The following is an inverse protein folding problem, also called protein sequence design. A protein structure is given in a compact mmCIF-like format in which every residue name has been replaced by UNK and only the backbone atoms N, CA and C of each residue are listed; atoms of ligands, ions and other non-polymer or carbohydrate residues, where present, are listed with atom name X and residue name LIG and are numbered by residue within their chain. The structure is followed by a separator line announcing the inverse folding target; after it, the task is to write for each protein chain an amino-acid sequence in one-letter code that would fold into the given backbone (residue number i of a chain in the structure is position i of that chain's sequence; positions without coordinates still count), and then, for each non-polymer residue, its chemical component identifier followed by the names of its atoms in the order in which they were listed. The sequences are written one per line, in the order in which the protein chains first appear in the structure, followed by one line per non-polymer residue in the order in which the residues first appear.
data_IF_741106702525
#
_entry.id   IF_741106702525
#
_cell.length_a   1.000
_cell.length_b   1.000
_cell.length_c   1.000
_cell.angle_alpha   90.00
_cell.angle_beta   90.00
_cell.angle_gamma   90.00
#
_symmetry.space_group_name_H-M   'P 1'
#
loop_
_entity.id
_entity.type
_entity.pdbx_description
1 polymer ?
#
# COMPACT_ATOMS: atom_id res chain seq x y z
N UNK A 1 24.49 22.07 10.28
CA UNK A 1 23.12 22.25 9.94
C UNK A 1 22.56 23.90 10.29
N UNK A 2 21.75 24.67 9.29
CA UNK A 2 21.46 25.54 9.12
C UNK A 2 20.00 25.24 10.00
N UNK A 3 19.64 26.19 11.18
CA UNK A 3 18.14 25.70 11.71
C UNK A 3 17.19 26.49 10.71
N UNK A 4 16.65 25.88 10.50
CA UNK A 4 15.95 26.24 9.28
C UNK A 4 14.29 26.76 9.97
N UNK A 5 14.32 28.44 9.56
CA UNK A 5 13.30 29.09 10.22
C UNK A 5 12.10 29.20 9.76
N UNK A 6 10.47 28.71 10.80
CA UNK A 6 9.44 28.70 9.95
C UNK A 6 9.27 29.81 9.07
N UNK A 7 9.72 31.37 9.86
CA UNK A 7 9.75 32.48 8.80
C UNK A 7 9.83 32.98 7.55
N UNK A 8 11.36 31.47 7.00
CA UNK A 8 11.42 31.09 6.11
C UNK A 8 10.80 30.63 5.07
N UNK A 9 10.14 29.46 5.67
CA UNK A 9 9.16 28.67 4.54
C UNK A 9 8.33 29.27 4.43
N UNK A 10 7.56 30.33 5.08
CA UNK A 10 6.54 31.30 5.22
C UNK A 10 6.96 32.50 3.69
N UNK A 11 7.98 32.93 3.94
CA UNK A 11 8.51 33.48 2.85
C UNK A 11 8.81 33.21 1.40
N UNK A 12 8.79 31.69 1.38
CA UNK A 12 9.08 31.25 0.12
C UNK A 12 8.00 30.86 -0.17
N UNK A 13 6.91 30.57 0.99
CA UNK A 13 5.41 30.44 0.20
C UNK A 13 4.66 31.54 -0.37
N UNK A 14 4.86 32.48 0.09
CA UNK A 14 4.32 34.02 -0.26
C UNK A 14 4.89 34.04 -1.85
N UNK A 15 5.88 33.88 -1.99
CA UNK A 15 6.95 33.96 -3.30
C UNK A 15 6.60 33.19 -4.23
N UNK A 16 5.57 32.12 -4.23
CA UNK A 16 5.13 31.09 -5.38
C UNK A 16 4.19 31.73 -6.28
N UNK A 17 2.94 32.87 -6.12
CA UNK A 17 2.33 33.62 -6.52
C UNK A 17 2.66 35.02 -7.21
N UNK A 18 3.51 35.54 -7.05
CA UNK A 18 4.70 36.65 -7.56
C UNK A 18 5.67 36.12 -8.64
N UNK A 19 6.18 34.88 -8.51
CA UNK A 19 6.81 34.51 -9.42
C UNK A 19 6.88 33.85 -11.02
N UNK A 20 8.00 34.34 -11.81
CA UNK A 20 7.97 34.09 -12.85
C UNK A 20 8.68 32.45 -12.68
N UNK A 21 8.64 31.90 -14.05
CA UNK A 21 8.79 30.43 -14.05
C UNK A 21 10.57 30.27 -13.32
N UNK A 22 11.11 31.49 -13.58
CA UNK A 22 12.94 30.68 -12.95
C UNK A 22 12.44 31.26 -11.36
N UNK A 23 12.33 32.06 -10.97
CA UNK A 23 11.72 32.35 -9.41
C UNK A 23 11.16 31.30 -8.83
N UNK A 24 9.71 30.68 -9.55
CA UNK A 24 9.40 29.55 -9.30
C UNK A 24 10.20 28.22 -8.96
N UNK A 25 11.05 28.10 -9.62
CA UNK A 25 11.94 27.05 -10.32
C UNK A 25 12.86 26.88 -8.46
N UNK A 26 13.23 28.16 -8.74
CA UNK A 26 14.28 28.40 -7.76
C UNK A 26 13.76 27.70 -5.98
N UNK A 27 12.30 28.49 -5.79
CA UNK A 27 11.46 28.88 -4.57
C UNK A 27 11.16 27.43 -4.30
N UNK A 28 10.90 26.38 -5.55
CA UNK A 28 10.71 25.14 -5.39
C UNK A 28 11.40 24.04 -4.82
N UNK A 29 12.67 24.50 -5.60
CA UNK A 29 13.99 24.08 -5.07
C UNK A 29 14.12 24.16 -3.79
N UNK A 30 14.49 25.05 -3.58
CA UNK A 30 14.23 25.48 -1.56
C UNK A 30 13.39 25.05 -0.76
N UNK A 31 12.16 24.87 -1.18
CA UNK A 31 11.06 24.33 -0.38
C UNK A 31 11.98 22.52 -0.39
N UNK A 32 11.61 21.87 -1.39
CA UNK A 32 12.28 20.20 -2.01
C UNK A 32 13.41 19.83 -0.92
N UNK A 33 14.86 21.30 -1.15
CA UNK A 33 15.96 21.02 0.15
C UNK A 33 15.24 20.95 1.61
N UNK A 34 14.49 21.77 1.77
CA UNK A 34 13.77 21.72 3.12
C UNK A 34 13.12 20.34 3.46
N UNK A 35 12.83 19.90 2.72
CA UNK A 35 11.96 18.44 2.87
C UNK A 35 10.51 18.13 4.07
N UNK A 36 11.06 17.47 4.60
CA UNK A 36 9.68 17.08 5.93
C UNK A 36 9.44 18.26 6.63
N UNK A 37 10.40 19.66 7.09
CA UNK A 37 9.95 20.36 8.09
C UNK A 37 9.06 21.30 7.21
N UNK A 38 9.10 21.23 5.77
CA UNK A 38 8.19 22.07 5.14
C UNK A 38 7.15 21.54 4.87
N UNK A 39 6.48 20.84 5.14
CA UNK A 39 5.24 20.02 4.86
C UNK A 39 3.99 20.55 5.54
N UNK A 40 4.48 20.42 6.82
CA UNK A 40 2.94 20.89 7.75
C UNK A 40 2.54 22.49 7.46
N UNK A 41 4.25 23.04 6.71
CA UNK A 41 3.37 24.81 6.74
C UNK A 41 2.32 25.10 5.31
N UNK A 42 3.37 23.74 4.45
CA UNK A 42 2.49 24.01 2.89
C UNK A 42 1.38 23.64 2.69
N UNK A 43 0.65 22.85 4.22
CA UNK A 43 -0.83 22.18 4.37
C UNK A 43 -1.46 23.46 4.73
N UNK A 44 -1.06 23.82 5.80
CA UNK A 44 -1.64 24.80 6.14
C UNK A 44 -1.88 25.88 5.57
N UNK A 45 -0.89 26.31 4.16
CA UNK A 45 -0.79 27.25 3.50
C UNK A 45 -2.02 26.78 2.29
N UNK A 46 -2.09 25.64 1.75
CA UNK A 46 -3.30 24.81 1.23
C UNK A 46 -4.63 24.92 1.57
N UNK A 47 -4.62 24.53 2.51
CA UNK A 47 -5.92 24.70 3.32
C UNK A 47 -6.44 26.17 3.19
N UNK A 48 -5.91 27.48 3.78
CA UNK A 48 -6.33 27.97 3.68
C UNK A 48 -6.15 29.07 2.07
N UNK A 49 -5.71 28.57 1.04
CA UNK A 49 -5.36 29.30 -0.16
C UNK A 49 -6.86 29.61 -1.19
N UNK A 50 -7.01 30.20 -1.68
CA UNK A 50 -7.93 30.75 -2.33
C UNK A 50 -7.27 31.02 -3.93
N UNK A 51 -6.24 31.49 -4.47
CA UNK A 51 -5.76 30.80 -5.62
C UNK A 51 -5.44 30.04 -6.01
N UNK A 52 -5.88 29.12 -6.95
CA UNK A 52 -6.23 28.00 -7.89
C UNK A 52 -4.90 27.65 -8.24
N UNK A 53 -4.38 29.01 -9.11
CA UNK A 53 -2.87 28.61 -9.76
C UNK A 53 -1.79 28.54 -8.76
N UNK A 54 -2.03 29.26 -7.30
CA UNK A 54 -1.03 28.84 -6.15
C UNK A 54 -1.24 27.99 -5.40
N UNK A 55 -2.73 27.11 -5.45
CA UNK A 55 -2.72 25.92 -4.55
C UNK A 55 -2.16 24.55 -5.37
N UNK A 56 -2.44 24.90 -6.95
CA UNK A 56 -1.32 23.99 -8.04
C UNK A 56 -0.18 23.66 -7.88
N UNK A 57 0.51 24.88 -7.58
CA UNK A 57 2.09 24.85 -7.20
C UNK A 57 2.66 24.70 -6.09
N UNK A 58 1.73 24.66 -5.20
CA UNK A 58 2.22 24.30 -3.79
C UNK A 58 1.83 23.24 -3.53
N UNK A 59 0.80 22.42 -4.17
CA UNK A 59 0.00 20.90 -4.22
C UNK A 59 1.62 20.19 -5.04
N UNK A 60 1.83 20.52 -6.22
CA UNK A 60 3.15 20.21 -6.78
C UNK A 60 4.52 20.08 -6.21
N UNK A 61 4.78 21.19 -5.28
CA UNK A 61 6.15 21.39 -3.86
C UNK A 61 5.50 20.26 -3.09
N UNK A 62 4.63 20.41 -2.51
CA UNK A 62 4.27 19.27 -1.22
C UNK A 62 4.22 17.56 -1.52
N UNK A 63 3.70 16.96 -2.99
CA UNK A 63 4.04 15.96 -3.83
C UNK A 63 5.37 15.51 -3.95
N UNK A 64 6.32 16.71 -4.73
CA UNK A 64 7.75 15.86 -4.90
C UNK A 64 8.32 15.86 -3.30
N UNK A 65 8.21 16.80 -2.47
CA UNK A 65 8.66 16.44 -1.06
C UNK A 65 8.33 15.34 -0.33
N UNK A 66 6.92 14.58 -0.45
CA UNK A 66 6.58 13.77 0.13
C UNK A 66 7.20 12.19 -0.65
N UNK A 67 7.38 12.45 -2.30
CA UNK A 67 7.89 11.35 -3.00
C UNK A 67 8.91 11.12 -2.46
N UNK A 68 9.69 12.28 -2.40
CA UNK A 68 11.65 11.86 -2.21
C UNK A 68 11.68 11.83 -0.93
N UNK A 69 10.60 11.92 0.71
CA UNK A 69 10.75 10.85 1.56
C UNK A 69 10.39 9.27 1.88
N UNK A 70 9.46 9.42 1.03
CA UNK A 70 8.93 7.86 0.70
C UNK A 70 10.03 7.12 0.22
N UNK A 71 10.74 7.72 -1.34
CA UNK A 71 11.29 6.66 -1.96
C UNK A 71 12.50 6.28 -1.12
N UNK A 72 13.06 7.26 -0.04
CA UNK A 72 13.78 6.48 0.96
C UNK A 72 13.63 5.88 1.95
N UNK A 73 11.94 5.69 1.97
CA UNK A 73 11.74 4.77 2.95
C UNK A 73 11.40 3.33 2.63
N UNK A 74 10.98 3.01 1.51
CA UNK A 74 10.80 2.19 0.43
C UNK A 74 11.76 1.28 0.09
N UNK A 75 12.95 2.31 -0.30
CA UNK A 75 14.41 1.62 -0.60
C UNK A 75 14.59 1.26 1.05
N UNK A 76 14.55 1.83 2.17
CA UNK A 76 14.70 1.17 3.47
C UNK A 76 14.03 -0.11 3.57
N UNK A 77 12.63 -0.14 3.52
CA UNK A 77 12.07 -1.23 3.88
C UNK A 77 12.39 -2.33 2.91
N UNK A 78 12.49 -2.06 1.85
CA UNK A 78 12.78 -3.27 0.64
C UNK A 78 14.52 -3.56 0.95
N UNK A 79 15.09 -3.32 1.81
CA UNK A 79 16.61 -3.97 2.00
C UNK A 79 16.52 -4.21 3.66
N UNK A 80 15.57 -3.95 4.53
CA UNK A 80 15.71 -4.28 5.97
C UNK A 80 14.46 -5.33 6.15
N UNK A 81 13.32 -4.74 5.49
CA UNK A 81 12.28 -5.66 5.73
C UNK A 81 11.31 -5.96 4.41
N UNK A 82 12.26 -6.31 3.24
CA UNK A 82 11.05 -6.81 2.09
C UNK A 82 9.65 -7.51 1.69
N UNK A 83 9.39 -8.21 3.19
CA UNK A 83 8.31 -9.00 3.22
C UNK A 83 7.56 -8.13 4.45
N UNK A 84 7.43 -7.32 5.01
CA UNK A 84 6.56 -6.59 5.91
C UNK A 84 5.72 -5.68 5.25
N UNK A 85 3.92 -6.12 4.58
CA UNK A 85 3.35 -5.93 4.11
C UNK A 85 2.44 -4.50 5.22
N UNK A 86 2.70 -4.46 6.59
CA UNK A 86 2.12 -3.28 7.23
C UNK A 86 3.08 -2.35 7.20
N UNK A 87 4.49 -2.46 6.98
CA UNK A 87 5.24 -1.21 6.78
C UNK A 87 5.71 -0.71 5.56
N UNK A 88 5.28 -1.64 4.48
CA UNK A 88 5.10 -1.40 2.83
C UNK A 88 3.96 -0.23 2.82
N UNK A 89 3.24 -0.94 3.68
CA UNK A 89 1.42 -0.47 3.30
C UNK A 89 1.30 1.14 3.80
N UNK A 90 2.38 0.98 5.29
CA UNK A 90 2.40 2.66 6.19
C UNK A 90 3.13 3.64 5.42
N UNK A 91 4.34 3.02 4.23
CA UNK A 91 5.23 3.93 3.98
C UNK A 91 4.20 4.33 2.65
N UNK A 92 3.53 3.99 1.99
CA UNK A 92 2.49 4.19 0.85
C UNK A 92 1.74 5.12 1.56
N UNK A 93 0.92 4.90 2.42
CA UNK A 93 -0.02 5.79 3.11
C UNK A 93 0.63 7.16 3.20
N UNK A 94 2.20 7.09 3.52
CA UNK A 94 2.34 8.23 3.87
C UNK A 94 2.32 9.63 2.29
N UNK A 95 2.09 8.48 1.64
CA UNK A 95 1.95 9.51 0.20
C UNK A 95 1.33 10.66 0.31
N UNK A 96 0.49 10.58 0.62
CA UNK A 96 -0.92 11.43 0.70
C UNK A 96 -1.51 11.97 1.90
N UNK A 97 -0.73 11.47 3.27
CA UNK A 97 -1.34 11.56 4.35
C UNK A 97 -0.41 11.78 5.76
N UNK A 98 -0.92 12.22 6.46
CA UNK A 98 0.25 12.23 8.16
C UNK A 98 0.21 10.95 8.60
N UNK A 99 0.62 9.94 8.78
CA UNK A 99 0.64 8.68 9.30
C UNK A 99 0.88 8.54 10.75
N UNK A 100 0.38 8.30 11.93
CA UNK A 100 0.51 7.92 13.49
C UNK A 100 0.94 6.18 13.83
N UNK A 101 1.85 6.61 13.14
CA UNK A 101 2.59 4.77 13.06
C UNK A 101 2.37 4.15 14.83
N UNK A 102 2.41 4.39 15.51
CA UNK A 102 1.90 3.99 16.80
C UNK A 102 0.59 3.67 17.16
N UNK A 103 -0.16 4.36 16.87
CA UNK A 103 -1.38 4.10 16.29
C UNK A 103 -1.80 2.92 15.60
N UNK A 104 -1.03 3.03 14.19
CA UNK A 104 -1.76 1.96 13.46
C UNK A 104 -1.13 0.46 14.22
N UNK A 105 0.17 0.58 14.66
CA UNK A 105 1.08 -0.99 15.22
C UNK A 105 0.07 -0.88 16.04
N UNK A 106 -0.52 -0.29 17.48
CA UNK A 106 -1.63 -0.78 18.55
C UNK A 106 -2.66 -1.44 17.47
N UNK A 107 -3.36 -0.54 17.01
CA UNK A 107 -4.55 -1.20 16.12
C UNK A 107 -4.55 -2.64 15.72
N UNK A 108 -2.98 -2.50 14.86
CA UNK A 108 -2.99 -4.51 14.53
C UNK A 108 -3.02 -5.37 15.37
N UNK A 109 -1.87 -4.85 16.47
CA UNK A 109 -2.07 -6.03 17.29
C UNK A 109 -3.22 -5.94 18.46
N UNK A 110 -4.15 -5.24 18.69
CA UNK A 110 -5.23 -5.51 19.16
C UNK A 110 -6.24 -6.22 17.77
N UNK A 111 -6.04 -5.83 16.65
CA UNK A 111 -6.59 -7.37 15.81
C UNK A 111 -6.13 -8.63 15.72
N UNK A 112 -4.71 -8.85 16.05
CA UNK A 112 -3.82 -9.93 15.63
C UNK A 112 -4.12 -10.40 17.01
N UNK A 113 -4.59 -9.93 18.42
CA UNK A 113 -4.67 -10.76 19.54
C UNK A 113 -6.06 -11.28 19.45
N UNK A 114 -7.12 -10.17 19.07
CA UNK A 114 -8.37 -10.79 18.86
C UNK A 114 -8.53 -12.11 18.26
N UNK A 115 -7.86 -12.11 16.85
CA UNK A 115 -8.17 -13.37 15.79
C UNK A 115 -7.00 -14.54 16.50
N UNK A 116 -6.16 -14.07 17.14
CA UNK A 116 -5.34 -15.17 17.79
C UNK A 116 -5.94 -15.90 19.20
N UNK A 117 -7.02 -15.12 19.55
CA UNK A 117 -7.68 -15.87 20.49
C UNK A 117 -8.68 -17.30 20.16
N UNK A 118 -8.84 -17.26 18.83
CA UNK A 118 -10.24 -18.37 17.80
C UNK A 118 -8.91 -18.82 17.73
N UNK A 119 -7.78 -19.06 17.44
CA UNK A 119 -6.84 -19.82 16.52
C UNK A 119 -6.61 -20.69 17.72
N UNK A 120 -6.08 -22.35 17.24
CA UNK A 120 -5.83 -23.03 18.00
C UNK A 120 -4.88 -24.37 17.28
N UNK A 121 -4.24 -25.08 17.84
CA UNK A 121 -3.10 -25.96 17.33
C UNK A 121 -3.91 -26.96 16.54
N UNK A 122 -5.02 -26.96 16.74
CA UNK A 122 -6.13 -28.71 15.73
C UNK A 122 -6.33 -27.74 14.53
N UNK A 123 -6.81 -26.68 14.22
CA UNK A 123 -7.08 -26.04 12.93
C UNK A 123 -6.17 -26.59 11.81
N UNK A 124 -6.59 -26.63 10.71
CA UNK A 124 -5.67 -26.53 9.58
C UNK A 124 -5.61 -25.37 8.88
N UNK A 125 -4.61 -25.01 8.58
CA UNK A 125 -4.42 -23.72 7.77
C UNK A 125 -4.99 -23.09 7.29
N UNK A 126 -6.21 -23.76 6.32
CA UNK A 126 -7.27 -23.12 5.50
C UNK A 126 -7.96 -22.93 6.38
N UNK A 127 -8.80 -23.36 7.83
CA UNK A 127 -9.49 -22.77 8.36
C UNK A 127 -9.14 -21.55 9.50
N UNK A 128 -7.55 -21.44 9.48
CA UNK A 128 -6.97 -20.02 10.04
C UNK A 128 -7.43 -19.08 9.21
N UNK A 129 -6.99 -19.25 7.65
CA UNK A 129 -7.18 -18.47 7.01
C UNK A 129 -8.75 -17.84 6.90
N UNK A 130 -9.59 -18.80 6.51
CA UNK A 130 -10.91 -18.63 7.21
C UNK A 130 -11.19 -17.62 8.30
N UNK A 131 -10.64 -17.88 9.54
CA UNK A 131 -11.35 -17.31 10.44
C UNK A 131 -10.75 -15.57 10.19
N UNK A 132 -9.46 -15.22 9.41
CA UNK A 132 -9.08 -14.39 9.60
C UNK A 132 -10.09 -13.65 8.54
N UNK A 133 -10.64 -14.22 7.32
CA UNK A 133 -11.13 -13.52 6.46
C UNK A 133 -12.41 -12.80 7.49
N UNK A 134 -13.19 -13.72 8.16
CA UNK A 134 -14.17 -13.88 8.80
C UNK A 134 -14.55 -12.62 9.36
N UNK A 135 -13.48 -12.52 10.51
CA UNK A 135 -12.73 -11.90 11.26
C UNK A 135 -12.66 -10.28 10.25
N UNK A 136 -12.32 -10.15 9.45
CA UNK A 136 -12.73 -8.87 8.68
C UNK A 136 -13.88 -8.37 8.10
N UNK A 137 -14.70 -9.23 7.94
CA UNK A 137 -16.40 -8.65 7.40
C UNK A 137 -16.93 -8.57 8.79
N UNK A 138 -16.91 -9.61 9.90
CA UNK A 138 -17.65 -9.19 11.02
C UNK A 138 -17.66 -7.58 11.85
N UNK A 139 -15.76 -7.22 11.48
CA UNK A 139 -15.40 -6.01 12.39
C UNK A 139 -15.06 -5.29 11.39
N UNK A 140 -15.29 -4.84 10.09
CA UNK A 140 -14.74 -4.09 9.05
C UNK A 140 -15.81 -3.89 8.30
N UNK A 141 -16.52 -2.93 7.91
CA UNK A 141 -17.61 -1.72 7.22
C UNK A 141 -17.44 -2.14 5.89
N UNK A 142 -17.13 -3.30 4.92
CA UNK A 142 -16.92 -3.72 3.19
C UNK A 142 -17.90 -2.35 2.46
N UNK A 143 -17.51 -1.41 1.46
CA UNK A 143 -18.14 -0.56 0.73
C UNK A 143 -17.12 -1.19 -0.45
N UNK A 144 -18.47 -1.69 -1.39
CA UNK A 144 -17.90 -1.67 -2.77
C UNK A 144 -18.20 -0.15 -3.70
N UNK A 145 -17.71 1.09 -2.69
CA UNK A 145 -17.17 1.99 -3.33
C UNK A 145 -15.98 2.72 -4.15
N UNK A 146 -16.30 2.57 -5.53
CA UNK A 146 -14.97 2.83 -5.93
C UNK A 146 -14.14 4.51 -5.81
N UNK A 147 -13.89 4.23 -4.40
CA UNK A 147 -13.15 5.49 -4.01
C UNK A 147 -11.72 4.44 -2.98
N UNK A 148 -10.92 4.93 -3.51
CA UNK A 148 -9.35 4.21 -2.95
C UNK A 148 -9.55 5.15 -1.58
N UNK A 149 -9.39 4.08 -0.07
CA UNK A 149 -8.84 4.28 1.04
C UNK A 149 -7.37 3.77 1.25
N UNK A 150 -6.34 4.41 0.71
CA UNK A 150 -4.96 3.57 1.63
C UNK A 150 -4.42 4.46 2.45
N UNK A 151 -5.26 5.32 3.30
CA UNK A 151 -5.05 5.61 5.05
C UNK A 151 -5.47 4.96 5.63
N UNK A 152 -4.29 3.87 6.13
CA UNK A 152 -4.58 2.79 7.08
C UNK A 152 -5.27 2.89 8.39
N UNK A 153 -4.29 4.33 8.63
CA UNK A 153 -5.52 5.03 10.20
C UNK A 153 -6.83 5.44 10.22
N UNK A 154 -6.98 5.82 9.14
CA UNK A 154 -7.93 6.21 8.20
C UNK A 154 -9.21 4.74 8.49
N UNK A 155 -8.65 3.00 7.73
CA UNK A 155 -9.30 2.05 7.66
C UNK A 155 -9.63 1.81 9.06
N UNK A 156 -8.37 2.18 9.97
CA UNK A 156 -8.67 1.17 11.78
C UNK A 156 -9.83 1.94 11.91
N UNK A 157 -9.46 3.30 12.18
CA UNK A 157 -10.56 4.58 13.03
C UNK A 157 -11.83 4.68 12.36
N UNK A 158 -12.08 4.34 11.25
CA UNK A 158 -13.42 4.62 10.91
C UNK A 158 -14.38 2.92 11.00
N UNK A 159 -13.12 2.50 10.06
CA UNK A 159 -13.63 0.69 9.97
C UNK A 159 -13.96 0.30 8.55
N UNK A 160 -14.27 1.22 7.67
CA UNK A 160 -14.82 0.96 6.50
C UNK A 160 -13.63 0.89 5.78
N UNK A 161 -13.45 -0.01 4.78
CA UNK A 161 -13.08 -0.80 3.88
C UNK A 161 -13.30 -0.96 2.44
N UNK A 162 -12.60 -0.64 1.82
CA UNK A 162 -12.85 -1.26 -0.24
C UNK A 162 -12.07 -2.60 -0.39
N UNK A 163 -12.22 -2.55 -1.60
CA UNK A 163 -11.42 -3.78 -2.00
C UNK A 163 -10.02 -3.87 -1.48
N UNK A 164 -9.36 -2.61 -1.79
CA UNK A 164 -7.42 -2.60 -1.89
C UNK A 164 -7.51 -2.76 -0.28
N UNK A 165 -8.32 -2.55 0.59
CA UNK A 165 -8.17 -2.10 2.42
C UNK A 165 -8.48 -3.51 2.87
N UNK A 166 -9.36 -4.19 1.87
CA UNK A 166 -9.76 -5.79 2.43
C UNK A 166 -8.61 -6.22 2.34
N UNK A 167 -7.87 -6.46 1.28
CA UNK A 167 -6.57 -7.26 0.93
C UNK A 167 -5.17 -6.94 1.67
N UNK A 168 -5.01 -5.78 1.39
CA UNK A 168 -3.87 -5.46 2.84
C UNK A 168 -4.09 -5.87 3.87
N UNK A 169 -5.51 -5.91 5.09
CA UNK A 169 -5.73 -5.68 6.08
C UNK A 169 -5.63 -7.40 6.21
N UNK A 170 -6.27 -8.32 4.97
CA UNK A 170 -5.89 -9.19 4.91
C UNK A 170 -4.11 -10.41 5.49
N UNK A 171 -3.73 -9.39 4.31
CA UNK A 171 -2.17 -9.97 4.13
C UNK A 171 -1.14 -9.42 5.53
N UNK A 172 -2.01 -8.50 6.09
CA UNK A 172 -1.16 -7.70 7.00
C UNK A 172 -1.12 -8.80 8.74
N UNK A 173 -2.78 -9.27 8.49
CA UNK A 173 -2.74 -10.02 9.53
C UNK A 173 -2.53 -11.70 9.65
N UNK A 174 -2.35 -12.16 8.43
CA UNK A 174 -1.40 -13.19 7.98
C UNK A 174 -0.43 -13.48 8.29
N UNK A 175 0.29 -12.34 8.29
CA UNK A 175 1.72 -11.85 8.39
C UNK A 175 2.23 -12.27 10.06
N UNK A 176 0.99 -11.26 10.15
CA UNK A 176 1.22 -11.28 12.22
C UNK A 176 1.21 -12.14 12.59
N UNK A 177 0.22 -13.23 11.91
CA UNK A 177 -0.29 -14.35 12.77
C UNK A 177 0.76 -15.12 12.42
N UNK A 178 1.46 -15.46 11.59
CA UNK A 178 2.72 -16.23 11.13
C UNK A 178 1.68 -17.40 10.28
N UNK A 179 0.82 -16.85 9.51
CA UNK A 179 -0.03 -18.16 8.61
C UNK A 179 1.18 -17.90 7.55
N UNK A 180 0.83 -19.52 6.51
CA UNK A 180 1.67 -19.49 5.57
C UNK A 180 1.29 -19.14 4.17
N UNK A 181 0.49 -18.12 4.27
CA UNK A 181 -0.17 -17.35 2.47
C UNK A 181 0.76 -16.12 2.18
N UNK A 182 0.40 -16.30 1.08
CA UNK A 182 1.51 -15.26 0.09
C UNK A 182 0.50 -14.55 -1.19
N UNK A 183 0.56 -13.39 -1.09
CA UNK A 183 0.05 -12.70 -2.42
C UNK A 183 0.05 -13.28 -3.35
N UNK A 184 -0.98 -13.37 -4.55
CA UNK A 184 -1.19 -13.80 -6.19
C UNK A 184 -1.77 -12.64 -6.71
N UNK A 185 -1.75 -12.19 -7.59
CA UNK A 185 -2.23 -11.13 -8.12
C UNK A 185 -2.72 -10.95 -9.64
N UNK A 186 -3.83 -11.87 -10.35
CA UNK A 186 -3.92 -12.07 -11.58
C UNK A 186 -5.27 -11.84 -12.05
N UNK A 187 -5.44 -10.82 -13.67
CA UNK A 187 -6.06 -10.30 -13.73
C UNK A 187 -6.98 -9.06 -13.14
N UNK A 188 -6.51 -8.09 -12.36
CA UNK A 188 -6.77 -7.43 -11.21
C UNK A 188 -7.78 -7.79 -9.64
N UNK A 189 -7.58 -9.31 -9.50
CA UNK A 189 -7.99 -9.89 -8.70
C UNK A 189 -6.74 -10.38 -8.00
N UNK A 190 -7.09 -10.01 -6.38
CA UNK A 190 -6.13 -10.54 -5.33
C UNK A 190 -6.60 -11.79 -4.90
N UNK A 191 -5.50 -12.69 -4.59
CA UNK A 191 -5.90 -13.64 -3.87
C UNK A 191 -4.84 -13.99 -3.02
N UNK A 192 -4.55 -14.79 -1.38
CA UNK A 192 -3.43 -15.41 -1.12
C UNK A 192 -3.47 -17.06 -1.17
N UNK A 193 -2.55 -17.47 -1.53
CA UNK A 193 -2.18 -19.16 -1.67
C UNK A 193 -1.49 -19.44 -0.14
N UNK A 194 -1.88 -20.02 -0.14
CA UNK A 194 -1.30 -21.17 1.02
C UNK A 194 -0.16 -21.79 0.13
N UNK A 195 1.26 -22.13 1.19
CA UNK A 195 2.42 -23.41 0.51
C UNK A 195 2.72 -24.08 1.67
N UNK A 196 3.21 -25.27 1.77
CA UNK A 196 3.98 -25.67 2.26
C UNK A 196 5.49 -25.44 2.59
N UNK A 197 5.99 -24.63 1.96
CA UNK A 197 7.17 -24.03 1.95
C UNK A 197 7.27 -22.15 2.49
N UNK A 198 8.32 -22.56 3.16
CA UNK A 198 8.60 -20.56 3.57
C UNK A 198 8.98 -19.78 2.22
N UNK A 199 8.91 -18.36 2.75
CA UNK A 199 8.53 -17.74 1.51
C UNK A 199 10.27 -17.50 1.39
N UNK A 200 11.19 -18.23 1.85
CA UNK A 200 12.78 -17.58 1.76
C UNK A 200 12.54 -18.64 0.23
N UNK A 201 11.91 -19.46 0.17
CA UNK A 201 11.86 -20.37 -0.79
C UNK A 201 10.91 -19.76 -2.39
N UNK A 202 10.30 -18.88 -2.25
CA UNK A 202 9.53 -18.35 -3.14
C UNK A 202 9.75 -18.84 -5.10
N UNK A 203 11.23 -18.26 -5.53
CA UNK A 203 11.83 -18.97 -6.63
C UNK A 203 11.91 -20.25 -6.70
N UNK A 204 11.57 -21.17 -5.51
CA UNK A 204 11.42 -22.64 -5.84
C UNK A 204 9.95 -23.38 -5.46
N UNK A 205 8.91 -22.49 -5.66
CA UNK A 205 7.99 -22.74 -5.16
C UNK A 205 6.89 -23.52 -7.05
N UNK A 206 6.99 -24.78 -6.47
CA UNK A 206 6.08 -25.41 -7.56
C UNK A 206 4.72 -25.87 -7.21
N UNK A 207 4.47 -26.25 -8.17
CA UNK A 207 2.68 -26.55 -8.01
C UNK A 207 2.37 -27.53 -6.83
N UNK A 208 2.78 -28.87 -6.41
CA UNK A 208 2.91 -28.96 -5.69
C UNK A 208 2.93 -29.28 -4.13
N UNK A 209 3.28 -27.57 -4.15
CA UNK A 209 4.14 -27.03 -2.82
C UNK A 209 2.44 -26.07 -2.53
N UNK A 210 1.67 -25.91 -3.12
CA UNK A 210 0.32 -25.07 -3.35
C UNK A 210 -0.85 -25.80 -2.68
N UNK A 211 -1.45 -25.56 -1.57
CA UNK A 211 -2.58 -26.10 -0.95
C UNK A 211 -4.20 -25.95 -1.40
N UNK A 212 -3.77 -24.30 -1.58
CA UNK A 212 -5.12 -23.66 -2.12
C UNK A 212 -5.25 -22.33 -1.91
N UNK A 213 -5.45 -21.67 -2.86
CA UNK A 213 -5.98 -20.21 -3.38
C UNK A 213 -7.44 -19.48 -2.12
N UNK A 214 -7.12 -18.23 -2.10
CA UNK A 214 -7.92 -17.40 -1.04
C UNK A 214 -8.23 -16.40 -1.62
N UNK A 215 -9.66 -16.15 -2.09
CA UNK A 215 -9.77 -14.36 -2.43
C UNK A 215 -9.88 -13.89 -0.98
N UNK A 216 -9.04 -12.99 -0.71
CA UNK A 216 -9.85 -12.01 1.15
C UNK A 216 -11.32 -11.36 0.98
N UNK A 217 -11.60 -11.46 -0.42
CA UNK A 217 -12.43 -10.31 -0.45
C UNK A 217 -13.67 -11.34 -0.89
N UNK A 218 -13.94 -12.43 -1.18
CA UNK A 218 -14.87 -13.29 -2.04
C UNK A 218 -15.20 -14.50 -0.79
N UNK A 219 -16.49 -14.28 -0.18
CA UNK A 219 -16.90 -15.48 1.18
C UNK A 219 -16.33 -17.05 0.30
N UNK A 220 -16.76 -16.99 -0.76
CA UNK A 220 -16.60 -18.38 -1.79
C UNK A 220 -15.64 -18.38 -2.56
N UNK A 221 -14.66 -17.48 -2.17
CA UNK A 221 -13.11 -16.99 -3.07
C UNK A 221 -12.13 -18.62 -3.18
N UNK A 222 -12.55 -19.92 -2.39
CA UNK A 222 -11.54 -20.41 -1.49
C UNK A 222 -11.58 -21.63 -3.00
N UNK A 223 -10.49 -21.90 -3.56
CA UNK A 223 -10.28 -22.67 -4.79
C UNK A 223 -8.85 -23.63 -4.58
N UNK A 224 -9.28 -24.88 -4.89
CA UNK A 224 -8.18 -25.93 -4.93
C UNK A 224 -7.07 -25.03 -6.04
N UNK A 225 -6.00 -25.57 -6.28
CA UNK A 225 -4.88 -25.60 -7.03
C UNK A 225 -5.74 -25.87 -8.55
N UNK A 226 -6.45 -27.50 -8.73
CA UNK A 226 -6.92 -27.56 -9.87
C UNK A 226 -7.99 -26.71 -9.77
N UNK A 227 -9.03 -26.39 -9.34
CA UNK A 227 -9.72 -25.54 -10.26
C UNK A 227 -9.42 -23.55 -10.05
N UNK A 228 -8.48 -23.30 -9.74
CA UNK A 228 -7.74 -21.96 -9.66
C UNK A 228 -6.65 -22.36 -11.30
N UNK A 229 -6.16 -22.91 -11.27
CA UNK A 229 -5.64 -23.72 -12.63
C UNK A 229 -6.21 -23.86 -13.94
N UNK A 230 -7.42 -24.37 -13.47
CA UNK A 230 -8.65 -24.86 -14.64
C UNK A 230 -8.94 -23.35 -15.05
N UNK A 231 -9.27 -22.59 -13.95
CA UNK A 231 -10.07 -21.05 -14.24
C UNK A 231 -8.80 -20.04 -14.94
N UNK A 232 -7.65 -20.02 -14.84
CA UNK A 232 -6.81 -19.17 -15.07
C UNK A 232 -6.00 -19.79 -16.26
N UNK A 233 -5.19 -20.86 -16.14
CA UNK A 233 -4.66 -21.80 -17.27
C UNK A 233 -5.31 -21.56 -18.35
N UNK A 234 -6.76 -22.92 -18.15
CA UNK A 234 -7.20 -23.21 -18.96
C UNK A 234 -8.21 -22.81 -19.69
N UNK A 235 -9.29 -22.09 -19.29
CA UNK A 235 -10.04 -21.23 -19.53
C UNK A 235 -9.34 -19.88 -19.47
N UNK A 236 -8.76 -19.52 -19.48
CA UNK A 236 -8.20 -17.64 -19.10
C UNK A 236 -6.94 -17.71 -20.39
N UNK A 237 -6.32 -18.61 -20.46
CA UNK A 237 -4.68 -19.05 -21.06
C UNK A 237 -3.79 -18.18 -20.60
N UNK A 238 -3.46 -17.60 -18.86
CA UNK A 238 -2.49 -16.98 -18.51
C UNK A 238 -1.42 -18.15 -18.30
N UNK A 239 -0.28 -18.01 -18.09
CA UNK A 239 0.79 -18.45 -17.89
C UNK A 239 1.22 -19.53 -16.44
N UNK A 240 1.69 -20.39 -16.21
CA UNK A 240 2.09 -21.08 -15.22
C UNK A 240 2.66 -20.17 -14.21
N UNK A 241 3.32 -19.42 -14.30
CA UNK A 241 4.30 -18.57 -13.74
C UNK A 241 3.12 -17.33 -12.83
N UNK A 242 2.20 -17.12 -13.49
CA UNK A 242 0.83 -16.16 -12.94
C UNK A 242 0.12 -16.59 -12.10
N UNK A 243 0.04 -18.01 -11.74
CA UNK A 243 -0.69 -18.49 -10.22
C UNK A 243 0.47 -18.96 -9.53
N UNK A 244 1.59 -18.40 -9.10
CA UNK A 244 2.54 -18.69 -8.45
C UNK A 244 2.22 -17.28 -7.48
N UNK A 245 2.74 -17.60 -6.42
CA UNK A 245 3.25 -16.86 -5.31
C UNK A 245 3.89 -15.81 -6.13
N UNK A 246 3.79 -13.77 -5.32
CA UNK A 246 4.55 -13.01 -5.84
C UNK A 246 5.33 -12.50 -4.26
N UNK A 247 6.29 -11.90 -4.45
CA UNK A 247 7.05 -11.11 -3.63
C UNK A 247 6.06 -10.19 -2.60
N UNK A 248 6.04 -9.23 -1.69
CA UNK A 248 5.42 -8.73 -1.07
C UNK A 248 5.98 -6.85 -1.79
N UNK A 249 6.83 -6.90 -2.77
CA UNK A 249 7.23 -5.76 -3.64
C UNK A 249 6.44 -5.56 -4.64
N UNK A 250 6.51 -6.76 -5.61
CA UNK A 250 5.63 -6.93 -6.62
C UNK A 250 4.03 -7.13 -6.25
N UNK A 251 3.42 -7.63 -5.10
CA UNK A 251 2.22 -7.33 -4.53
C UNK A 251 2.01 -5.99 -4.70
N UNK A 252 2.69 -4.76 -3.99
CA UNK A 252 2.66 -3.54 -3.90
C UNK A 252 2.39 -2.94 -5.28
N UNK A 253 3.51 -3.30 -6.10
CA UNK A 253 3.59 -2.86 -7.65
C UNK A 253 2.31 -3.01 -7.92
N UNK A 254 1.69 -4.21 -8.19
CA UNK A 254 0.36 -4.85 -8.92
C UNK A 254 -0.86 -4.03 -8.09
N UNK A 255 -0.68 -4.13 -6.94
CA UNK A 255 -1.71 -3.19 -6.50
C UNK A 255 -2.13 -1.52 -6.99
N UNK A 256 -0.70 -1.10 -6.85
CA UNK A 256 -0.49 0.47 -7.53
C UNK A 256 -0.94 0.09 -8.92
N UNK A 257 -0.69 -0.47 -9.75
CA UNK A 257 -1.13 -0.54 -11.45
C UNK A 257 -2.33 -0.85 -11.24
N UNK A 258 -3.26 -1.64 -10.57
CA UNK A 258 -4.51 -1.69 -10.21
C UNK A 258 -5.30 -0.57 -9.80
N UNK A 259 -4.88 0.06 -9.10
CA UNK A 259 -5.14 1.37 -8.55
C UNK A 259 -5.06 2.74 -9.69
N UNK A 260 -3.93 2.68 -10.88
CA UNK A 260 -4.00 3.74 -11.58
C UNK A 260 -5.15 2.93 -12.78
N UNK A 261 -5.13 2.19 -13.27
CA UNK A 261 -6.21 1.35 -14.13
C UNK A 261 -7.48 1.64 -13.93
N UNK A 262 -8.04 1.89 -12.80
CA UNK A 262 -9.31 2.40 -12.17
C UNK A 262 -9.82 3.71 -11.96
N UNK A 263 -8.61 4.21 -11.82
CA UNK A 263 -8.97 5.46 -11.26
C UNK A 263 -8.56 6.46 -12.41
N UNK A 264 -7.68 6.15 -13.27
CA UNK A 264 -7.05 7.02 -14.66
C UNK A 264 -5.80 7.82 -13.84
N UNK A 265 -5.26 9.00 -14.74
CA UNK A 265 -4.06 9.67 -14.80
C UNK A 265 -4.74 11.28 -13.82
N UNK A 266 -5.59 11.13 -14.13
CA UNK A 266 -6.50 12.71 -13.25
C UNK A 266 -6.44 12.88 -12.11
N UNK A 267 -6.82 11.32 -10.97
CA UNK A 267 -6.82 11.44 -9.30
C UNK A 267 -5.84 11.24 -8.99
N UNK A 268 -4.86 10.20 -9.80
CA UNK A 268 -3.79 9.16 -9.56
C UNK A 268 -2.49 9.79 -10.10
N UNK A 269 -1.97 11.03 -10.14
CA UNK A 269 -0.54 11.29 -10.87
C UNK A 269 0.29 11.22 -9.82
N UNK A 270 0.11 11.37 -7.84
CA UNK A 270 1.25 10.98 -6.95
C UNK A 270 1.57 9.54 -7.06
N UNK A 271 0.13 8.88 -7.28
CA UNK A 271 0.51 7.19 -7.45
C UNK A 271 1.14 6.70 -8.95
N UNK A 272 1.18 7.92 -9.62
CA UNK A 272 2.27 7.71 -11.42
C UNK A 272 3.67 7.49 -11.17
N UNK A 273 3.89 8.49 -10.41
CA UNK A 273 5.67 8.88 -10.23
C UNK A 273 6.00 7.31 -8.95
N UNK A 274 5.19 7.08 -8.10
CA UNK A 274 5.36 5.71 -7.23
C UNK A 274 5.59 4.80 -7.53
N UNK A 275 4.08 4.70 -8.41
CA UNK A 275 4.47 3.42 -9.91
C UNK A 275 5.85 3.59 -10.54
N UNK A 276 6.30 3.96 -11.27
CA UNK A 276 7.68 4.00 -11.60
C UNK A 276 8.80 4.17 -10.66
N UNK A 277 8.93 4.46 -10.06
CA UNK A 277 9.77 4.21 -9.28
C UNK A 277 9.74 2.50 -8.42
N UNK A 278 8.41 2.07 -8.32
CA UNK A 278 8.32 0.70 -7.81
C UNK A 278 8.97 -0.43 -9.13
N UNK A 279 8.20 -0.03 -10.11
CA UNK A 279 8.71 -0.99 -11.42
C UNK A 279 9.88 -0.58 -11.89
N UNK A 280 10.53 0.54 -12.16
CA UNK A 280 11.76 1.14 -12.35
C UNK A 280 12.72 1.40 -11.82
N UNK A 281 12.80 1.56 -10.31
CA UNK A 281 13.56 1.28 -9.55
C UNK A 281 14.42 -0.73 -9.38
N UNK A 282 15.48 -0.30 -9.65
CA UNK A 282 16.30 -1.45 -9.31
C UNK A 282 16.38 -2.19 -7.61
N UNK A 283 14.94 -2.09 -7.32
CA UNK A 283 14.68 -2.95 -5.69
C UNK A 283 14.21 -4.36 -5.63
N UNK A 284 14.14 -4.34 -6.81
CA UNK A 284 13.87 -6.20 -6.96
C UNK A 284 14.45 -6.93 -7.39
N UNK A 285 16.06 -6.90 -7.37
CA UNK A 285 17.71 -7.72 -6.90
C UNK A 285 17.71 -7.59 -6.37
#
# INVERSE_FOLDING_TARGET
MLEINKNDICALIDLVDESDKITFDLVKESLIKMGKESITIIEESLALCLDSDKADKLQEILYEIRFNEIKNELVLWNKTEPNSILKGFIAISKMNFDIDEDFVLSEVEKHRRKIWSELNDKLTELEKAIIIQKYIFNNFHFQEDDKIELNIQKIFSSKNCNKISVVFLYGILVQELKIAAYPVVINDEFYFCHTHKPIKDLNNIDEADISFYLSPIYEDGILSFEDFANMYIEVLFYDYSDILPISTFDFFAETITYIQRIYGNCNTKNYGKLLSFLIYSDLGD
#
